data_IF_297361898178
#
_entry.id   IF_297361898178
#
_cell.length_a   1.000
_cell.length_b   1.000
_cell.length_c   1.000
_cell.angle_alpha   90.00
_cell.angle_beta   90.00
_cell.angle_gamma   90.00
#
_symmetry.space_group_name_H-M   'P 1'
#
loop_
_entity.id
_entity.type
_entity.pdbx_description
1 polymer ?
#
# COMPACT_ATOMS: atom_id res chain seq x y z
N UNK A 1 -10.28 27.22 4.66
CA UNK A 1 -9.99 25.58 4.24
C UNK A 1 -9.74 25.58 3.03
N UNK A 2 -8.89 25.37 2.71
CA UNK A 2 -8.59 24.25 1.33
C UNK A 2 -9.62 23.04 0.82
N UNK A 3 -10.36 23.48 -0.34
CA UNK A 3 -11.58 22.23 -1.10
C UNK A 3 -10.46 20.58 -1.25
N UNK A 4 -10.75 19.83 -1.70
CA UNK A 4 -9.97 18.84 -2.91
C UNK A 4 -10.18 19.22 -4.07
N UNK A 5 -11.54 19.81 -4.79
CA UNK A 5 -11.08 20.33 -6.09
C UNK A 5 -10.73 21.83 -6.35
N UNK A 6 -9.64 22.65 -4.73
CA UNK A 6 -8.86 23.62 -5.16
C UNK A 6 -7.45 23.19 -5.08
N UNK A 7 -7.11 22.10 -4.63
CA UNK A 7 -5.96 21.20 -4.70
C UNK A 7 -5.95 20.89 -5.96
N UNK A 8 -6.50 20.42 -6.82
CA UNK A 8 -6.83 19.27 -8.12
C UNK A 8 -6.99 20.50 -9.07
N UNK A 9 -7.49 21.55 -8.81
CA UNK A 9 -7.14 22.71 -9.74
C UNK A 9 -5.64 23.35 -9.89
N UNK A 10 -5.01 23.37 -8.47
CA UNK A 10 -3.71 23.90 -8.36
C UNK A 10 -2.84 23.10 -8.96
N UNK A 11 -3.09 21.96 -8.52
CA UNK A 11 -2.15 20.85 -9.36
C UNK A 11 -2.13 20.82 -10.95
N UNK A 12 -3.46 21.12 -11.55
CA UNK A 12 -3.27 21.58 -13.03
C UNK A 12 -2.61 22.42 -13.52
N UNK A 13 -1.92 23.36 -12.55
CA UNK A 13 -1.57 24.92 -13.08
C UNK A 13 0.05 24.74 -12.56
N UNK A 14 0.44 23.06 -12.32
CA UNK A 14 1.86 22.80 -11.87
C UNK A 14 2.58 22.78 -13.25
N UNK A 15 3.92 23.00 -13.82
CA UNK A 15 4.85 22.68 -14.59
C UNK A 15 4.73 20.95 -14.95
N UNK A 16 4.78 20.49 -15.88
CA UNK A 16 5.08 18.53 -15.61
C UNK A 16 6.04 18.24 -14.37
N UNK A 17 7.12 18.67 -14.39
CA UNK A 17 7.75 18.49 -13.28
C UNK A 17 7.76 18.59 -12.05
N UNK A 18 7.11 19.63 -11.59
CA UNK A 18 6.81 19.81 -10.43
C UNK A 18 5.58 18.61 -10.00
N UNK A 19 4.33 18.74 -10.97
CA UNK A 19 3.72 17.35 -11.09
C UNK A 19 4.03 16.02 -10.81
N UNK A 20 5.33 15.77 -11.40
CA UNK A 20 5.82 14.51 -11.35
C UNK A 20 6.54 14.29 -9.60
N UNK A 21 7.62 15.16 -8.79
CA UNK A 21 7.70 15.59 -8.04
C UNK A 21 6.78 14.99 -7.04
N UNK A 22 5.61 15.97 -6.92
CA UNK A 22 4.57 16.45 -5.96
C UNK A 22 4.04 14.69 -6.12
N UNK A 23 3.92 13.81 -7.24
CA UNK A 23 2.97 12.13 -7.23
C UNK A 23 4.47 11.52 -6.46
N UNK A 24 5.53 11.57 -6.73
CA UNK A 24 7.01 11.14 -6.08
C UNK A 24 6.18 11.05 -4.24
N UNK A 25 6.30 11.69 -3.93
CA UNK A 25 5.75 12.57 -2.53
C UNK A 25 4.42 12.14 -1.62
N UNK A 26 3.77 12.11 -2.77
CA UNK A 26 2.25 11.77 -2.46
C UNK A 26 1.92 10.13 -2.12
N UNK A 27 3.03 9.27 -3.01
CA UNK A 27 3.06 7.99 -3.35
C UNK A 27 3.51 7.80 -1.71
N UNK A 28 4.74 8.42 -1.21
CA UNK A 28 5.21 8.14 0.18
C UNK A 28 4.52 8.85 1.36
N UNK A 29 3.63 9.69 1.40
CA UNK A 29 2.65 10.08 2.36
C UNK A 29 1.48 8.58 2.00
N UNK A 30 0.95 8.42 0.93
CA UNK A 30 0.16 7.15 1.06
C UNK A 30 0.55 5.85 1.91
N UNK A 31 2.17 5.41 1.61
CA UNK A 31 2.13 4.44 1.34
C UNK A 31 2.46 4.41 3.20
N UNK A 32 2.95 5.91 3.80
CA UNK A 32 2.85 5.94 5.04
C UNK A 32 1.62 5.98 6.30
N UNK A 33 0.69 6.36 4.82
CA UNK A 33 -0.68 6.09 5.81
C UNK A 33 -1.46 4.61 5.61
N UNK A 34 -0.68 3.69 5.14
CA UNK A 34 -1.60 2.80 4.56
C UNK A 34 -0.37 1.97 5.37
N UNK A 35 0.59 1.66 5.73
CA UNK A 35 1.75 1.52 7.13
C UNK A 35 0.58 1.26 8.51
N UNK A 36 0.46 2.54 8.67
CA UNK A 36 -0.39 2.73 9.88
C UNK A 36 -1.47 2.46 9.86
N UNK A 37 -2.20 2.06 8.92
CA UNK A 37 -3.57 1.44 8.47
C UNK A 37 -3.78 0.34 9.20
N UNK A 38 -2.63 -0.48 8.35
CA UNK A 38 -2.19 -2.08 8.66
C UNK A 38 -1.92 -2.20 9.91
N UNK A 39 -1.22 -1.73 10.20
CA UNK A 39 -0.63 -1.84 12.42
C UNK A 39 -1.85 -1.57 13.28
N UNK A 40 -3.19 -0.78 12.70
CA UNK A 40 -4.32 -0.35 13.45
C UNK A 40 -4.93 -1.96 13.22
N UNK A 41 -5.06 -2.31 12.19
CA UNK A 41 -6.07 -3.77 11.80
C UNK A 41 -5.23 -4.29 12.66
N UNK A 42 -3.92 -4.86 12.45
CA UNK A 42 -3.49 -5.63 13.37
C UNK A 42 -3.66 -5.98 14.91
N UNK A 43 -3.83 -4.47 15.45
CA UNK A 43 -4.52 -4.29 16.73
C UNK A 43 -5.40 -4.82 16.84
N UNK A 44 -6.10 -4.34 16.12
CA UNK A 44 -7.48 -4.66 16.28
C UNK A 44 -8.26 -5.95 16.15
N UNK A 45 -7.36 -7.00 15.97
CA UNK A 45 -7.45 -8.52 15.70
C UNK A 45 -8.14 -8.02 13.84
N UNK A 46 -8.36 -7.58 13.39
CA UNK A 46 -9.00 -7.49 11.91
C UNK A 46 -8.05 -8.27 10.97
N UNK A 47 -7.01 -8.13 11.32
CA UNK A 47 -6.72 -9.36 10.32
C UNK A 47 -6.64 -10.72 10.87
N UNK A 48 -6.77 -10.88 12.17
CA UNK A 48 -6.50 -12.69 12.64
C UNK A 48 -6.99 -13.78 12.07
N UNK A 49 -7.83 -13.09 11.65
CA UNK A 49 -8.95 -14.34 9.86
C UNK A 49 -7.48 -14.31 9.28
N UNK A 50 -6.94 -13.90 8.46
CA UNK A 50 -6.41 -13.62 7.61
C UNK A 50 -4.99 -14.37 7.85
N UNK A 51 -4.33 -14.28 8.65
CA UNK A 51 -3.50 -14.73 9.71
C UNK A 51 -3.82 -15.77 9.56
N UNK A 52 -4.18 -16.29 10.49
CA UNK A 52 -5.00 -18.40 10.47
C UNK A 52 -5.11 -18.80 9.08
N UNK A 53 -5.45 -18.43 8.12
CA UNK A 53 -5.58 -19.00 6.78
C UNK A 53 -4.55 -19.05 6.08
N UNK A 54 -3.54 -18.18 6.23
CA UNK A 54 -2.19 -17.98 6.06
C UNK A 54 -1.59 -19.24 6.19
N UNK A 55 -1.39 -19.37 7.62
CA UNK A 55 -0.42 -20.07 8.65
C UNK A 55 -1.14 -21.37 8.24
N UNK A 56 -2.11 -21.73 7.93
CA UNK A 56 -3.02 -23.20 7.81
C UNK A 56 -2.34 -23.74 6.09
N UNK A 57 -2.47 -22.68 5.18
CA UNK A 57 -1.95 -22.75 3.92
C UNK A 57 -0.61 -23.30 4.15
N UNK A 58 0.19 -22.35 4.72
CA UNK A 58 1.56 -23.01 5.23
C UNK A 58 2.01 -24.34 5.61
N UNK A 59 1.11 -24.49 6.59
CA UNK A 59 1.14 -25.74 7.26
C UNK A 59 0.65 -27.16 6.47
N UNK A 60 -0.10 -26.76 5.47
CA UNK A 60 -0.92 -27.47 4.26
C UNK A 60 0.35 -27.42 2.81
N UNK A 61 1.02 -26.47 2.97
CA UNK A 61 2.24 -26.55 1.94
C UNK A 61 1.42 -26.44 0.73
N UNK A 62 0.33 -25.08 0.65
CA UNK A 62 -0.22 -24.61 -0.05
C UNK A 62 0.05 -23.44 -0.81
N UNK A 63 1.55 -23.61 -0.32
CA UNK A 63 1.88 -21.61 -0.74
C UNK A 63 3.32 -22.37 -1.66
N UNK A 64 3.84 -21.13 -2.16
CA UNK A 64 5.07 -21.18 -3.54
C UNK A 64 6.04 -19.63 -2.82
N UNK A 65 7.18 -20.77 -3.14
CA UNK A 65 8.52 -19.88 -2.41
C UNK A 65 8.19 -18.79 -3.20
N UNK A 66 8.84 -17.46 -2.70
CA UNK A 66 9.33 -16.51 -4.00
C UNK A 66 10.21 -16.85 -5.17
N UNK A 67 11.31 -17.83 -4.38
CA UNK A 67 12.64 -18.06 -5.02
C UNK A 67 11.53 -18.75 -6.38
N UNK A 68 10.32 -19.75 -6.09
CA UNK A 68 9.89 -20.48 -7.46
C UNK A 68 9.47 -19.39 -8.44
N UNK A 69 8.85 -18.47 -7.83
CA UNK A 69 8.07 -17.96 -8.59
C UNK A 69 8.61 -16.79 -9.18
N UNK A 70 9.66 -16.20 -8.64
CA UNK A 70 10.81 -15.32 -9.24
C UNK A 70 11.39 -16.07 -10.32
N UNK A 71 12.61 -17.05 -9.86
CA UNK A 71 13.59 -17.65 -10.76
C UNK A 71 13.25 -19.22 -11.76
N UNK A 72 11.95 -18.75 -12.12
CA UNK A 72 11.11 -19.98 -12.51
C UNK A 72 11.96 -20.41 -14.20
N UNK A 73 12.98 -21.22 -13.80
CA UNK A 73 13.80 -21.86 -14.81
C UNK A 73 13.14 -23.41 -15.49
#
# INVERSE_FOLDING_TARGET
MITLPEIEAAIKQLPEGDVRQLSVWLQEYLDEMWDRQIEADLVSGKLDKLIAETEADIAANRVKSLDEVLHNT
#
